data_IF_438407080017
#
_entry.id   IF_438407080017
#
_cell.length_a   1.000
_cell.length_b   1.000
_cell.length_c   1.000
_cell.angle_alpha   90.00
_cell.angle_beta   90.00
_cell.angle_gamma   90.00
#
_symmetry.space_group_name_H-M   'P 1'
#
loop_
_entity.id
_entity.type
_entity.pdbx_description
1 polymer ?
#
# COMPACT_ATOMS: atom_id res chain seq x y z
N UNK A 1 18.77 -9.18 -44.48
CA UNK A 1 18.42 -8.93 -45.85
C UNK A 1 18.53 -7.10 -46.16
N UNK A 2 19.20 -6.54 -46.73
CA UNK A 2 19.33 -4.74 -47.21
C UNK A 2 17.80 -4.66 -48.19
N UNK A 3 17.67 -3.63 -47.83
CA UNK A 3 16.98 -2.40 -48.77
C UNK A 3 16.18 -1.83 -48.09
N UNK A 4 16.74 -0.40 -47.67
CA UNK A 4 16.95 0.90 -48.97
C UNK A 4 15.81 1.26 -49.66
N UNK A 5 14.90 2.28 -49.63
CA UNK A 5 15.04 4.02 -50.38
C UNK A 5 13.88 4.83 -49.69
N UNK A 6 14.24 5.81 -49.75
CA UNK A 6 13.49 6.55 -50.29
C UNK A 6 11.97 7.68 -50.35
N UNK A 7 11.49 8.53 -49.25
CA UNK A 7 11.49 10.10 -49.69
C UNK A 7 10.69 10.45 -51.06
N UNK A 8 9.53 11.05 -49.92
CA UNK A 8 9.36 12.42 -51.84
C UNK A 8 8.28 13.40 -51.04
N UNK A 9 9.17 14.68 -50.74
CA UNK A 9 8.78 15.67 -50.97
C UNK A 9 8.12 15.94 -52.18
N UNK A 10 6.73 16.93 -52.32
CA UNK A 10 5.70 17.66 -53.23
C UNK A 10 6.08 18.95 -52.83
N UNK A 11 6.77 19.85 -53.37
CA UNK A 11 6.55 21.11 -53.58
C UNK A 11 5.62 21.72 -54.78
N UNK A 12 4.77 22.71 -54.73
CA UNK A 12 3.92 23.22 -56.19
C UNK A 12 3.84 24.13 -55.98
N UNK A 13 4.89 25.33 -56.67
CA UNK A 13 4.59 26.79 -56.66
C UNK A 13 3.60 27.15 -58.33
N UNK A 14 3.22 28.53 -58.21
CA UNK A 14 2.79 29.02 -59.07
C UNK A 14 2.27 29.94 -58.51
N UNK A 15 2.22 31.83 -58.89
CA UNK A 15 2.97 32.63 -59.73
C UNK A 15 3.07 34.04 -59.35
N UNK A 16 3.66 35.11 -59.37
CA UNK A 16 3.94 36.28 -58.75
C UNK A 16 3.22 36.64 -60.36
N UNK A 17 2.63 38.21 -60.26
CA UNK A 17 3.49 39.30 -60.83
C UNK A 17 2.91 40.63 -60.45
N UNK A 18 3.70 41.25 -59.22
CA UNK A 18 4.83 42.46 -59.89
C UNK A 18 4.40 43.82 -60.28
N UNK A 19 3.65 44.47 -60.13
CA UNK A 19 3.61 45.92 -60.25
C UNK A 19 4.73 46.94 -58.92
N UNK A 20 5.89 47.41 -60.07
CA UNK A 20 6.76 48.26 -59.50
C UNK A 20 6.09 49.48 -60.04
N UNK A 21 6.21 51.10 -59.45
CA UNK A 21 6.90 51.84 -58.19
C UNK A 21 6.17 53.28 -58.52
N UNK A 22 6.03 53.41 -56.87
CA UNK A 22 6.25 55.28 -57.45
C UNK A 22 6.56 55.69 -56.04
N UNK A 23 7.97 56.07 -55.56
CA UNK A 23 8.14 57.17 -53.85
C UNK A 23 7.67 57.86 -54.39
N UNK A 24 6.82 59.03 -53.44
CA UNK A 24 6.98 60.35 -53.16
C UNK A 24 6.93 60.71 -51.77
N UNK A 25 7.96 61.30 -51.06
CA UNK A 25 7.88 62.12 -50.00
C UNK A 25 6.28 62.49 -49.57
N UNK A 26 5.76 62.56 -48.20
CA UNK A 26 4.87 63.27 -47.54
C UNK A 26 4.90 62.95 -46.16
N UNK A 27 5.92 63.86 -45.40
CA UNK A 27 6.16 64.59 -43.92
C UNK A 27 4.20 64.55 -43.66
N UNK A 28 3.78 64.07 -42.70
CA UNK A 28 2.06 63.92 -42.52
C UNK A 28 1.87 63.47 -40.91
N UNK A 29 2.39 63.55 -39.89
CA UNK A 29 1.91 63.13 -38.54
C UNK A 29 1.56 61.88 -38.34
N UNK A 30 1.98 61.10 -37.46
CA UNK A 30 1.94 60.49 -36.68
C UNK A 30 0.85 61.47 -35.55
N UNK A 31 0.06 61.36 -35.31
CA UNK A 31 -0.97 61.62 -34.58
C UNK A 31 -0.80 60.67 -33.00
N UNK A 32 0.11 61.35 -32.21
CA UNK A 32 -0.01 60.96 -30.86
C UNK A 32 -1.01 60.52 -30.04
N UNK A 33 -1.71 59.75 -29.67
CA UNK A 33 -2.87 59.58 -28.95
C UNK A 33 -2.19 60.22 -27.64
N UNK A 34 -3.34 61.82 -27.01
CA UNK A 34 -2.56 62.45 -26.44
C UNK A 34 -2.41 61.77 -24.85
N UNK A 35 -1.16 61.96 -24.72
CA UNK A 35 -0.82 62.39 -23.37
C UNK A 35 -1.95 62.79 -22.33
N UNK A 36 -2.52 62.12 -21.35
CA UNK A 36 -3.56 62.85 -20.18
C UNK A 36 -4.57 63.74 -20.78
N UNK A 37 -5.82 62.83 -20.84
CA UNK A 37 -6.91 64.32 -20.22
C UNK A 37 -6.71 65.19 -18.83
N UNK A 38 -6.43 66.15 -18.90
CA UNK A 38 -5.81 66.78 -18.08
C UNK A 38 -7.02 66.90 -17.36
N UNK A 39 -7.01 66.49 -15.96
CA UNK A 39 -8.50 65.98 -14.77
C UNK A 39 -8.67 67.74 -14.54
N UNK A 40 -10.22 67.90 -14.47
CA UNK A 40 -10.16 69.06 -13.89
C UNK A 40 -9.66 68.97 -12.60
N UNK A 41 -8.93 69.68 -12.25
CA UNK A 41 -8.22 70.52 -10.74
C UNK A 41 -9.18 71.14 -9.73
N UNK A 42 -10.44 70.91 -9.80
CA UNK A 42 -11.35 71.01 -8.89
C UNK A 42 -11.60 69.74 -7.73
N UNK A 43 -12.35 70.32 -6.61
CA UNK A 43 -12.56 69.32 -5.17
C UNK A 43 -13.51 68.28 -5.85
N UNK A 44 -13.37 66.96 -6.57
CA UNK A 44 -13.92 66.33 -7.07
C UNK A 44 -15.02 65.98 -5.83
N UNK A 45 -16.39 66.04 -6.42
CA UNK A 45 -17.71 65.79 -5.42
C UNK A 45 -16.85 64.24 -5.25
N UNK A 46 -17.16 63.81 -4.09
CA UNK A 46 -16.73 62.41 -3.91
C UNK A 46 -17.96 61.76 -4.42
N UNK A 47 -16.86 60.63 -4.97
CA UNK A 47 -18.26 59.99 -6.02
C UNK A 47 -18.38 58.82 -5.55
N UNK A 48 -17.47 58.59 -4.07
CA UNK A 48 -18.04 57.17 -3.26
C UNK A 48 -18.80 58.37 -1.89
N UNK A 49 -19.67 57.58 -1.21
CA UNK A 49 -20.21 57.85 -0.28
C UNK A 49 -19.28 58.22 1.12
N UNK A 50 -19.76 58.66 2.27
CA UNK A 50 -19.11 59.29 3.47
C UNK A 50 -18.81 57.64 4.19
N UNK A 51 -17.85 57.07 4.58
CA UNK A 51 -17.48 55.84 5.10
C UNK A 51 -17.18 54.32 4.16
N UNK A 52 -17.13 55.04 2.84
CA UNK A 52 -17.12 54.32 2.17
C UNK A 52 -15.70 53.11 2.20
N UNK A 53 -14.54 53.36 3.28
CA UNK A 53 -13.36 52.82 2.97
C UNK A 53 -13.12 52.21 4.61
N UNK A 54 -14.11 52.78 5.47
CA UNK A 54 -14.41 52.31 6.76
C UNK A 54 -15.55 51.01 7.22
N UNK A 55 -14.70 50.32 7.58
CA UNK A 55 -15.64 48.64 7.42
C UNK A 55 -16.90 48.83 8.93
N UNK A 56 -16.21 50.16 10.26
CA UNK A 56 -17.22 50.03 11.32
C UNK A 56 -18.57 50.64 10.55
N UNK A 57 -18.47 51.01 9.18
CA UNK A 57 -19.79 51.99 8.85
C UNK A 57 -20.56 51.29 7.78
N UNK A 58 -21.35 50.22 8.26
CA UNK A 58 -21.73 49.32 7.73
C UNK A 58 -22.12 49.14 6.08
N UNK A 59 -23.14 50.31 6.20
CA UNK A 59 -24.14 50.25 5.19
C UNK A 59 -23.55 51.40 4.23
N UNK A 60 -22.30 52.35 4.35
CA UNK A 60 -21.45 52.76 2.67
C UNK A 60 -20.55 52.41 3.30
N UNK A 61 -19.78 51.36 3.67
CA UNK A 61 -18.69 50.37 3.52
C UNK A 61 -18.89 50.12 1.88
N UNK A 62 -17.89 49.99 1.23
CA UNK A 62 -17.62 49.49 -0.12
C UNK A 62 -18.43 47.94 -0.39
N UNK A 63 -17.58 47.00 0.64
CA UNK A 63 -18.07 45.41 0.29
C UNK A 63 -19.39 45.60 0.50
N UNK A 64 -20.01 46.40 1.27
CA UNK A 64 -21.42 46.17 1.13
C UNK A 64 -21.82 46.48 0.26
N UNK A 65 -21.82 48.09 -0.62
CA UNK A 65 -22.18 48.85 -1.84
C UNK A 65 -22.02 47.81 -2.97
N UNK A 66 -20.42 47.08 -3.11
CA UNK A 66 -20.24 46.10 -3.84
C UNK A 66 -21.17 45.22 -4.46
N UNK A 67 -21.45 44.31 -2.97
CA UNK A 67 -22.47 43.28 -2.81
C UNK A 67 -23.97 43.45 -3.38
N UNK A 68 -24.38 44.75 -3.04
CA UNK A 68 -26.07 45.42 -3.58
C UNK A 68 -25.68 46.03 -4.93
N UNK A 69 -24.44 46.03 -5.26
CA UNK A 69 -24.59 45.99 -7.07
C UNK A 69 -24.05 44.34 -7.99
N UNK A 70 -24.58 43.48 -7.25
CA UNK A 70 -24.37 41.81 -7.39
C UNK A 70 -22.79 41.94 -7.71
N UNK A 71 -21.79 42.27 -6.69
CA UNK A 71 -20.93 42.43 -6.90
C UNK A 71 -19.35 42.35 -8.66
N UNK A 72 -20.74 43.31 -9.61
CA UNK A 72 -19.86 43.95 -10.68
C UNK A 72 -18.97 44.89 -10.39
N UNK A 73 -17.87 44.34 -10.36
CA UNK A 73 -16.21 45.66 -10.22
C UNK A 73 -16.21 46.30 -11.74
N UNK A 74 -16.78 46.10 -12.94
CA UNK A 74 -16.53 46.53 -13.90
C UNK A 74 -16.42 48.04 -14.52
N UNK A 75 -17.71 48.38 -13.66
CA UNK A 75 -17.64 50.53 -13.37
C UNK A 75 -16.21 50.55 -12.51
N UNK A 76 -16.28 49.99 -11.62
CA UNK A 76 -14.87 50.09 -10.66
C UNK A 76 -13.28 50.27 -11.39
N UNK A 77 -13.47 49.47 -12.68
CA UNK A 77 -12.63 49.53 -13.13
C UNK A 77 -12.53 50.17 -14.09
N UNK A 78 -13.27 51.00 -14.56
CA UNK A 78 -13.42 52.04 -15.83
C UNK A 78 -13.00 53.16 -14.95
N UNK A 79 -12.85 53.60 -13.91
CA UNK A 79 -11.82 54.41 -12.55
C UNK A 79 -10.66 54.17 -12.33
N UNK A 80 -10.60 52.81 -11.67
CA UNK A 80 -9.28 52.58 -10.79
C UNK A 80 -8.26 51.56 -11.64
N UNK A 81 -8.74 50.97 -13.40
CA UNK A 81 -7.83 50.47 -14.22
C UNK A 81 -7.99 48.58 -13.63
N UNK A 82 -8.16 48.01 -15.14
CA UNK A 82 -8.11 46.75 -15.11
C UNK A 82 -7.37 46.00 -14.00
N UNK A 83 -6.42 46.40 -13.21
CA UNK A 83 -5.56 45.65 -12.48
C UNK A 83 -5.54 46.78 -11.37
N UNK A 84 -6.97 47.57 -10.87
CA UNK A 84 -7.17 48.65 -9.87
C UNK A 84 -5.99 48.73 -9.35
N UNK A 85 -4.66 49.25 -9.88
CA UNK A 85 -3.76 49.93 -9.43
C UNK A 85 -3.64 51.61 -9.34
N UNK A 86 -5.12 51.91 -9.68
CA UNK A 86 -5.62 53.11 -9.49
C UNK A 86 -5.90 53.80 -11.00
N UNK A 87 -5.55 53.49 -12.13
CA UNK A 87 -6.45 53.85 -13.54
C UNK A 87 -6.16 55.67 -13.25
N UNK A 88 -7.10 56.23 -13.87
CA UNK A 88 -7.78 57.48 -14.17
C UNK A 88 -7.89 58.21 -12.76
N UNK A 89 -8.53 57.12 -11.62
CA UNK A 89 -8.62 58.13 -10.52
C UNK A 89 -7.12 58.19 -9.74
N UNK A 90 -6.39 58.17 -10.15
CA UNK A 90 -4.79 57.41 -9.34
C UNK A 90 -5.24 57.09 -8.23
N UNK A 91 -6.12 56.58 -7.54
CA UNK A 91 -6.21 55.42 -5.99
C UNK A 91 -6.61 53.82 -6.47
N UNK A 92 -5.26 53.42 -5.77
CA UNK A 92 -4.96 52.20 -6.08
C UNK A 92 -5.73 51.74 -4.97
N UNK A 93 -6.98 50.42 -5.38
CA UNK A 93 -7.51 49.69 -4.27
C UNK A 93 -5.92 48.35 -3.56
N UNK A 94 -5.35 48.91 -3.81
CA UNK A 94 -3.82 47.57 -3.43
C UNK A 94 -3.67 48.24 -2.36
N UNK A 95 -3.74 49.59 -1.95
CA UNK A 95 -3.01 50.51 -0.80
C UNK A 95 -3.75 49.39 0.45
N UNK A 96 -5.11 48.89 0.47
CA UNK A 96 -5.25 47.98 1.27
C UNK A 96 -5.62 46.55 0.96
N UNK A 97 -6.22 46.25 -0.20
CA UNK A 97 -5.87 45.04 -0.57
C UNK A 97 -4.63 44.25 -1.35
N UNK A 98 -3.28 43.72 -0.34
CA UNK A 98 -2.71 43.19 -0.85
C UNK A 98 -2.48 42.30 -1.93
N UNK A 99 -3.31 41.94 -2.29
CA UNK A 99 -4.11 40.88 -4.10
C UNK A 99 -5.21 41.76 -4.51
N UNK A 100 -5.58 41.51 -5.64
CA UNK A 100 -6.57 42.23 -6.61
C UNK A 100 -8.18 41.97 -5.75
N UNK A 101 -8.87 42.69 -5.43
CA UNK A 101 -10.02 43.12 -4.68
C UNK A 101 -10.94 41.55 -5.47
N UNK A 102 -10.09 41.54 -6.75
CA UNK A 102 -11.45 40.28 -7.23
C UNK A 102 -10.76 38.53 -6.66
N UNK A 103 -9.45 38.59 -6.01
CA UNK A 103 -9.03 37.07 -5.28
C UNK A 103 -9.91 36.41 -4.31
N UNK A 104 -9.52 35.11 -4.70
CA UNK A 104 -10.61 34.24 -3.85
C UNK A 104 -10.41 34.56 -2.46
N UNK A 105 -9.04 34.40 -1.88
CA UNK A 105 -8.77 35.17 -0.72
C UNK A 105 -9.30 36.45 0.43
N UNK A 106 -10.12 37.10 -0.34
CA UNK A 106 -11.08 38.43 -0.53
C UNK A 106 -12.36 37.81 -0.17
N UNK A 107 -12.76 37.02 -0.31
CA UNK A 107 -14.49 36.70 0.00
C UNK A 107 -14.10 35.24 0.72
N UNK A 108 -13.28 34.53 -0.02
CA UNK A 108 -13.59 32.87 0.71
C UNK A 108 -12.27 32.72 1.91
N UNK A 109 -12.37 33.08 3.32
CA UNK A 109 -11.48 32.65 4.37
C UNK A 109 -10.25 33.88 4.32
N UNK A 110 -9.52 33.02 3.83
CA UNK A 110 -8.03 34.10 3.67
C UNK A 110 -7.34 33.89 3.09
N UNK A 111 -5.93 34.32 2.83
CA UNK A 111 -4.79 33.92 1.93
C UNK A 111 -3.90 32.66 2.42
N UNK A 112 -4.38 32.38 3.63
CA UNK A 112 -3.86 31.10 4.58
C UNK A 112 -4.25 29.88 4.43
N UNK A 113 -5.80 30.49 3.95
CA UNK A 113 -6.89 29.28 4.15
C UNK A 113 -8.34 29.73 3.90
N UNK A 114 -8.23 29.32 2.13
CA UNK A 114 -9.22 29.81 1.95
C UNK A 114 -10.73 29.16 2.00
N UNK A 115 -10.67 27.85 2.63
CA UNK A 115 -12.21 27.22 3.31
C UNK A 115 -12.31 28.20 4.95
N UNK A 116 -13.36 28.97 4.12
CA UNK A 116 -13.59 30.23 5.51
C UNK A 116 -13.46 29.55 7.29
N UNK A 117 -12.23 30.47 7.74
CA UNK A 117 -12.76 30.66 9.13
C UNK A 117 -13.89 31.71 9.12
N UNK A 118 -13.97 32.29 8.12
CA UNK A 118 -15.19 33.51 8.31
C UNK A 118 -15.70 33.17 6.97
N UNK A 119 -17.19 33.47 6.85
CA UNK A 119 -18.30 33.29 5.52
C UNK A 119 -18.24 34.64 4.34
N UNK A 120 -18.79 34.60 3.69
CA UNK A 120 -18.94 36.06 2.65
C UNK A 120 -20.15 36.79 4.02
N UNK A 121 -20.85 36.86 4.78
CA UNK A 121 -21.44 37.48 5.77
C UNK A 121 -20.44 37.77 6.85
N UNK A 122 -19.25 37.18 7.67
CA UNK A 122 -18.54 37.47 7.92
C UNK A 122 -18.82 37.02 9.31
N UNK A 123 -19.72 35.95 9.34
CA UNK A 123 -19.43 35.19 10.59
C UNK A 123 -18.32 34.46 10.75
N UNK A 124 -17.97 33.79 11.79
CA UNK A 124 -17.20 32.97 12.43
C UNK A 124 -17.23 31.47 12.70
N UNK A 125 -18.75 31.46 13.16
CA UNK A 125 -19.18 30.31 14.04
C UNK A 125 -19.58 29.01 13.15
N UNK A 126 -19.12 27.87 13.65
CA UNK A 126 -19.54 26.89 13.06
C UNK A 126 -20.73 26.62 12.95
N UNK A 127 -21.46 26.47 13.96
CA UNK A 127 -23.23 26.54 13.61
C UNK A 127 -23.64 26.97 12.35
N UNK A 128 -23.04 28.17 11.73
CA UNK A 128 -23.37 28.60 10.42
C UNK A 128 -23.05 28.04 9.13
N UNK A 129 -23.97 27.88 8.14
CA UNK A 129 -23.83 26.90 7.33
C UNK A 129 -22.62 27.48 6.44
N UNK A 130 -22.48 28.81 6.13
CA UNK A 130 -21.23 29.29 5.40
C UNK A 130 -19.75 29.25 5.93
N UNK A 131 -19.56 28.74 7.39
CA UNK A 131 -18.64 28.17 7.77
C UNK A 131 -18.37 26.63 7.86
N UNK A 132 -19.27 25.98 9.10
CA UNK A 132 -19.64 24.77 9.28
C UNK A 132 -18.14 23.90 9.48
N UNK A 133 -18.29 22.53 8.60
CA UNK A 133 -17.01 21.59 9.15
C UNK A 133 -15.69 22.15 7.93
N UNK A 134 -15.80 23.28 7.06
CA UNK A 134 -14.52 23.23 6.00
C UNK A 134 -13.51 22.96 6.67
N UNK A 135 -13.04 23.47 8.39
CA UNK A 135 -11.73 23.30 8.64
C UNK A 135 -11.63 21.46 8.92
N UNK A 136 -12.36 21.02 8.90
CA UNK A 136 -12.44 19.76 9.36
C UNK A 136 -11.78 18.62 8.35
N UNK A 137 -12.68 18.96 6.75
CA UNK A 137 -12.23 18.52 6.05
C UNK A 137 -11.28 19.04 4.83
N UNK A 138 -10.61 20.63 5.14
CA UNK A 138 -9.68 20.91 4.33
C UNK A 138 -8.11 21.19 4.97
N UNK A 139 -8.22 19.96 6.34
CA UNK A 139 -7.20 20.10 7.66
C UNK A 139 -6.94 18.23 7.19
N UNK A 140 -5.65 18.09 7.41
CA UNK A 140 -5.22 16.79 8.10
C UNK A 140 -5.65 15.89 9.01
N UNK A 141 -6.73 15.30 9.35
CA UNK A 141 -6.79 14.91 10.20
C UNK A 141 -6.44 13.78 11.55
N UNK A 142 -6.89 13.03 12.11
CA UNK A 142 -6.66 11.94 12.36
C UNK A 142 -6.46 10.79 11.64
N UNK A 143 -7.87 10.44 10.81
CA UNK A 143 -7.73 9.21 10.13
C UNK A 143 -7.61 9.73 8.90
N UNK A 144 -7.91 10.70 7.81
CA UNK A 144 -7.66 11.11 6.73
C UNK A 144 -6.74 12.36 6.52
N UNK A 145 -5.86 12.20 5.39
CA UNK A 145 -5.31 13.62 4.58
C UNK A 145 -6.69 14.90 4.46
N UNK A 146 -5.81 16.02 3.98
CA UNK A 146 -6.81 17.16 3.34
C UNK A 146 -7.33 16.82 2.47
N UNK A 147 -8.86 17.41 2.40
CA UNK A 147 -9.48 16.81 0.70
C UNK A 147 -9.88 18.43 0.58
N UNK A 148 -9.64 18.51 -0.94
CA UNK A 148 -9.56 19.40 -1.93
C UNK A 148 -11.01 19.56 -1.80
N UNK A 149 -11.21 21.19 -2.71
CA UNK A 149 -12.41 21.81 -2.41
C UNK A 149 -13.54 21.04 -3.40
N UNK A 150 -12.66 20.69 -4.56
CA UNK A 150 -13.05 19.60 -5.71
C UNK A 150 -14.30 18.38 -5.33
N UNK A 151 -13.71 17.87 -4.47
CA UNK A 151 -14.51 16.85 -3.81
C UNK A 151 -15.28 16.90 -3.43
N UNK A 152 -16.18 18.08 -3.16
CA UNK A 152 -18.02 18.33 -2.81
C UNK A 152 -18.22 19.64 -3.68
N UNK A 153 -17.35 20.34 -4.09
CA UNK A 153 -18.25 21.36 -4.77
C UNK A 153 -17.51 21.71 -6.15
N UNK A 154 -18.08 22.55 -7.13
CA UNK A 154 -17.07 23.28 -8.12
C UNK A 154 -16.47 24.08 -7.52
N UNK A 155 -15.24 24.19 -7.86
CA UNK A 155 -14.33 25.58 -7.73
C UNK A 155 -14.30 26.20 -8.82
N UNK A 156 -14.67 27.89 -9.21
CA UNK A 156 -14.67 28.50 -10.15
C UNK A 156 -13.23 29.08 -10.44
N UNK A 157 -13.05 28.51 -11.87
CA UNK A 157 -11.44 29.24 -12.28
C UNK A 157 -11.62 30.61 -12.66
N UNK A 158 -12.27 31.50 -12.55
CA UNK A 158 -12.42 33.32 -12.06
C UNK A 158 -13.42 33.21 -11.41
N UNK A 159 -13.18 34.75 -10.87
CA UNK A 159 -14.06 35.73 -10.40
C UNK A 159 -15.71 35.49 -10.94
N UNK A 160 -15.40 36.17 -12.03
CA UNK A 160 -16.75 36.09 -13.07
C UNK A 160 -17.29 34.94 -13.80
N UNK A 161 -16.80 33.88 -13.32
CA UNK A 161 -17.35 32.63 -13.91
C UNK A 161 -19.15 32.63 -13.57
N UNK A 162 -19.76 32.39 -14.50
CA UNK A 162 -21.27 32.40 -14.44
C UNK A 162 -22.03 31.63 -13.67
N UNK A 163 -20.96 30.68 -13.43
CA UNK A 163 -21.53 29.98 -11.59
C UNK A 163 -21.18 30.40 -10.46
N UNK A 164 -20.98 31.12 -10.30
CA UNK A 164 -19.85 31.81 -9.20
C UNK A 164 -20.85 32.06 -8.28
N UNK A 165 -21.68 33.50 -8.78
CA UNK A 165 -21.89 34.33 -8.39
C UNK A 165 -23.38 34.58 -8.99
N UNK A 166 -24.67 33.51 -8.46
CA UNK A 166 -25.44 33.80 -9.12
C UNK A 166 -26.75 34.15 -8.06
N UNK A 167 -27.69 33.45 -8.52
CA UNK A 167 -29.32 34.00 -7.23
C UNK A 167 -28.94 33.05 -6.12
N UNK A 168 -28.34 32.07 -6.07
CA UNK A 168 -27.93 31.31 -5.61
C UNK A 168 -27.00 31.72 -3.99
N UNK A 169 -27.69 31.79 -3.17
CA UNK A 169 -26.65 32.07 -2.06
C UNK A 169 -25.62 30.97 -1.11
N UNK A 170 -25.33 30.56 -2.33
CA UNK A 170 -23.92 29.04 -1.67
C UNK A 170 -23.61 27.82 -2.60
N UNK A 171 -22.38 27.94 -2.37
CA UNK A 171 -22.00 26.55 -3.33
C UNK A 171 -22.39 25.65 -3.75
N UNK A 172 -22.69 25.47 -5.16
CA UNK A 172 -23.06 24.15 -6.07
C UNK A 172 -22.34 22.80 -5.63
N UNK A 173 -23.48 21.96 -4.77
CA UNK A 173 -22.54 21.00 -3.94
C UNK A 173 -22.55 19.76 -5.54
N UNK A 174 -21.41 19.33 -5.33
CA UNK A 174 -20.97 18.18 -6.63
C UNK A 174 -19.84 17.64 -6.08
N UNK A 175 -20.33 16.04 -5.70
CA UNK A 175 -19.90 15.46 -5.35
C UNK A 175 -19.05 14.54 -5.81
N UNK A 176 -17.67 14.45 -6.17
CA UNK A 176 -16.45 14.10 -6.66
C UNK A 176 -16.68 12.45 -6.90
N UNK A 177 -15.48 11.85 -7.26
CA UNK A 177 -15.63 9.85 -7.11
C UNK A 177 -15.51 9.58 -6.27
N UNK A 178 -14.20 9.90 -5.56
CA UNK A 178 -13.74 9.24 -3.99
C UNK A 178 -15.61 9.16 -2.97
N UNK A 179 -15.47 10.93 -2.88
CA UNK A 179 -16.65 10.84 -2.08
C UNK A 179 -18.19 10.14 -2.36
N UNK A 180 -18.29 9.78 -3.76
CA UNK A 180 -19.66 8.81 -4.32
C UNK A 180 -18.60 7.33 -4.30
N UNK A 181 -17.99 7.04 -3.97
CA UNK A 181 -17.51 5.15 -4.08
C UNK A 181 -18.49 4.77 -3.37
N UNK A 182 -18.48 3.45 -3.71
CA UNK A 182 -19.36 2.55 -2.70
C UNK A 182 -21.15 2.95 -2.45
N UNK A 183 -21.06 4.28 -2.27
CA UNK A 183 -22.40 5.48 -2.07
C UNK A 183 -23.37 5.36 -3.32
N UNK A 184 -24.45 4.69 -2.42
CA UNK A 184 -25.57 4.58 -3.55
C UNK A 184 -25.71 6.11 -4.43
N UNK A 185 -25.62 7.00 -3.51
CA UNK A 185 -26.11 8.44 -3.92
C UNK A 185 -26.01 9.44 -3.27
N UNK A 186 -24.42 9.97 -3.06
CA UNK A 186 -24.23 11.13 -2.04
C UNK A 186 -25.06 12.31 -2.28
N UNK A 187 -25.76 12.66 -1.34
CA UNK A 187 -26.98 14.58 -1.16
C UNK A 187 -25.98 14.93 0.06
N UNK A 188 -26.51 16.28 -0.67
CA UNK A 188 -26.46 17.08 0.55
C UNK A 188 -27.77 18.28 0.75
N UNK A 189 -29.15 18.28 2.13
CA UNK A 189 -30.14 18.73 2.26
C UNK A 189 -30.09 19.96 2.12
N UNK A 190 -29.57 20.99 1.70
CA UNK A 190 -28.95 22.59 1.81
C UNK A 190 -30.38 23.01 3.11
N UNK A 191 -31.33 22.76 3.41
CA UNK A 191 -32.63 22.88 4.32
C UNK A 191 -32.22 22.92 6.20
N UNK A 192 -31.50 21.25 5.90
CA UNK A 192 -31.13 20.63 7.50
C UNK A 192 -29.98 20.72 7.52
N UNK A 193 -28.71 20.97 6.37
CA UNK A 193 -27.06 21.47 6.56
C UNK A 193 -26.87 20.12 6.50
N UNK A 194 -27.70 18.74 5.90
CA UNK A 194 -27.13 17.45 5.98
C UNK A 194 -26.45 16.83 5.11
N UNK A 195 -25.61 16.11 5.20
CA UNK A 195 -25.23 15.31 4.20
C UNK A 195 -25.47 13.84 4.41
N UNK A 196 -25.79 13.22 3.46
CA UNK A 196 -25.68 11.31 3.24
C UNK A 196 -25.52 10.71 2.65
N UNK A 197 -25.33 9.49 2.39
CA UNK A 197 -24.43 8.27 1.56
C UNK A 197 -23.29 9.28 0.93
N UNK A 198 -22.50 9.67 1.62
CA UNK A 198 -21.14 10.18 1.69
C UNK A 198 -20.04 8.99 1.74
N UNK A 199 -19.04 8.58 1.06
CA UNK A 199 -18.54 7.49 1.26
C UNK A 199 -17.59 7.48 2.37
N UNK A 200 -17.08 8.77 2.83
CA UNK A 200 -16.08 8.73 4.09
C UNK A 200 -17.31 8.70 5.60
N UNK A 201 -18.51 9.37 5.44
CA UNK A 201 -18.92 9.00 6.14
C UNK A 201 -20.33 8.06 6.50
N UNK A 202 -20.65 7.06 5.45
CA UNK A 202 -21.19 6.02 5.58
C UNK A 202 -22.38 6.39 4.91
N UNK A 203 -23.53 5.22 5.21
CA UNK A 203 -24.82 5.99 5.45
C UNK A 203 -25.67 6.80 6.43
N UNK A 204 -24.85 7.11 7.42
CA UNK A 204 -24.96 7.90 8.45
C UNK A 204 -25.20 9.15 7.86
N UNK A 205 -26.22 9.96 8.36
CA UNK A 205 -26.50 11.68 7.99
C UNK A 205 -25.65 12.12 9.00
N UNK A 206 -25.21 13.16 8.44
CA UNK A 206 -24.43 13.94 9.31
C UNK A 206 -24.56 15.59 9.26
N UNK A 207 -24.55 16.19 9.96
CA UNK A 207 -24.57 17.56 10.08
C UNK A 207 -23.97 18.59 9.61
N UNK A 208 -23.52 19.66 9.10
CA UNK A 208 -22.41 20.20 8.43
C UNK A 208 -22.18 21.38 9.45
N UNK A 209 -23.09 21.42 10.14
CA UNK A 209 -22.94 22.73 11.63
C UNK A 209 -22.55 21.82 12.55
N UNK A 210 -22.78 21.14 13.02
CA UNK A 210 -22.59 20.20 14.07
C UNK A 210 -21.01 19.58 14.19
N UNK A 211 -20.15 20.36 14.21
CA UNK A 211 -19.13 20.10 14.34
C UNK A 211 -18.15 19.91 15.42
N UNK A 212 -17.28 19.32 15.87
CA UNK A 212 -16.86 18.92 16.78
C UNK A 212 -17.35 17.97 18.15
N UNK A 213 -18.13 17.42 17.30
CA UNK A 213 -19.22 16.03 18.34
C UNK A 213 -18.64 14.66 18.13
N UNK A 214 -16.64 14.50 18.28
CA UNK A 214 -15.84 13.50 18.15
C UNK A 214 -16.25 13.00 16.58
N UNK A 215 -14.71 12.24 16.49
CA UNK A 215 -14.82 11.17 15.02
C UNK A 215 -15.04 9.96 15.27
N UNK A 216 -15.99 9.72 14.16
CA UNK A 216 -16.13 7.98 13.62
C UNK A 216 -15.19 7.24 14.63
N UNK A 217 -15.80 6.09 15.34
CA UNK A 217 -14.85 5.17 16.04
C UNK A 217 -14.42 4.25 14.43
N UNK A 218 -13.10 3.86 14.78
CA UNK A 218 -12.95 2.48 14.27
C UNK A 218 -13.93 1.47 14.05
N UNK A 219 -14.83 0.83 13.31
CA UNK A 219 -15.66 -0.10 13.00
C UNK A 219 -17.10 0.93 12.12
N UNK A 220 -17.44 2.20 12.42
CA UNK A 220 -18.63 2.82 11.84
C UNK A 220 -18.29 2.95 10.25
N UNK A 221 -17.40 3.54 9.61
CA UNK A 221 -17.34 4.13 7.98
C UNK A 221 -17.00 2.41 7.38
N UNK A 222 -16.82 1.43 8.37
CA UNK A 222 -16.48 -0.04 7.46
C UNK A 222 -15.91 -1.20 8.51
N UNK A 223 -16.48 -2.25 8.25
CA UNK A 223 -16.68 -3.02 9.52
C UNK A 223 -14.77 -3.34 9.59
N UNK A 224 -14.72 -4.14 10.92
CA UNK A 224 -12.95 -4.22 11.06
C UNK A 224 -13.22 -6.02 11.77
N UNK A 225 -12.50 -7.16 10.80
CA UNK A 225 -12.24 -6.83 9.27
C UNK A 225 -13.55 -6.18 8.89
N UNK A 226 -13.40 -5.79 7.62
CA UNK A 226 -14.18 -5.25 5.89
C UNK A 226 -15.03 -6.69 5.85
N UNK A 227 -16.26 -6.43 5.65
CA UNK A 227 -16.96 -7.99 4.89
C UNK A 227 -17.03 -8.09 3.39
N UNK A 228 -17.04 -8.98 3.02
CA UNK A 228 -17.23 -8.92 1.55
C UNK A 228 -15.90 -10.17 1.22
N UNK A 229 -15.02 -9.87 0.25
CA UNK A 229 -14.46 -10.69 0.09
C UNK A 229 -12.93 -10.67 0.68
N UNK A 230 -12.80 -10.11 1.76
CA UNK A 230 -11.92 -9.98 2.38
C UNK A 230 -11.13 -11.44 3.02
N UNK A 231 -10.14 -11.47 3.29
CA UNK A 231 -9.64 -13.33 3.80
C UNK A 231 -9.98 -13.24 4.69
N UNK A 232 -10.28 -14.59 5.45
CA UNK A 232 -9.72 -14.74 7.17
C UNK A 232 -8.24 -14.91 7.16
N UNK A 233 -7.97 -13.90 8.36
CA UNK A 233 -6.60 -13.15 8.80
C UNK A 233 -6.05 -14.48 9.12
N UNK A 234 -6.41 -15.71 9.93
CA UNK A 234 -5.94 -16.85 10.14
C UNK A 234 -5.04 -16.46 11.55
N UNK A 235 -5.48 -15.46 12.38
CA UNK A 235 -4.76 -14.86 13.68
C UNK A 235 -3.38 -13.68 13.41
N UNK A 236 -3.80 -13.75 12.25
CA UNK A 236 -2.96 -12.64 11.42
C UNK A 236 -3.27 -11.19 11.78
N UNK A 237 -1.85 -10.23 11.81
CA UNK A 237 -2.59 -8.67 12.41
C UNK A 237 -3.02 -7.82 11.16
N UNK A 238 -3.88 -7.07 11.35
CA UNK A 238 -4.07 -6.20 10.45
C UNK A 238 -2.65 -5.30 9.18
N UNK A 239 -1.48 -5.11 10.47
CA UNK A 239 -0.74 -4.76 9.46
C UNK A 239 -0.06 -5.15 8.97
N UNK A 240 0.02 -7.17 8.78
CA UNK A 240 1.02 -8.03 8.22
C UNK A 240 0.34 -7.68 6.64
N UNK A 241 -1.03 -7.17 6.48
CA UNK A 241 -1.53 -7.17 5.43
C UNK A 241 -1.26 -5.30 4.83
N UNK A 242 -1.59 -4.80 5.71
CA UNK A 242 -2.16 -3.13 5.70
C UNK A 242 -1.11 -2.42 6.10
N UNK A 243 0.03 -2.75 6.37
CA UNK A 243 1.10 -2.61 6.81
C UNK A 243 1.60 -1.04 6.70
N UNK A 244 1.65 -0.96 5.45
CA UNK A 244 1.82 0.64 4.73
C UNK A 244 0.42 1.73 5.57
N UNK A 245 -0.41 1.55 5.93
CA UNK A 245 -1.75 2.49 6.09
C UNK A 245 -1.78 2.29 7.49
N UNK A 246 -1.89 1.04 8.19
CA UNK A 246 -1.69 0.97 9.98
C UNK A 246 -0.79 0.22 10.68
N UNK A 247 -0.89 0.50 11.85
CA UNK A 247 0.42 -0.72 12.80
C UNK A 247 -0.36 -1.70 13.58
N UNK A 248 0.56 -2.34 14.31
CA UNK A 248 0.00 -3.27 14.44
C UNK A 248 -1.37 -3.16 16.20
N UNK A 249 -1.25 -2.25 16.60
CA UNK A 249 -2.12 -1.02 17.11
C UNK A 249 -3.26 -0.10 16.58
N UNK A 250 -3.44 -0.84 15.34
CA UNK A 250 -4.67 -0.26 14.57
C UNK A 250 -4.48 1.18 14.04
N UNK A 251 -3.15 1.99 14.61
CA UNK A 251 -3.07 3.68 14.43
C UNK A 251 -2.79 3.86 13.04
N UNK A 252 -3.43 4.49 11.94
CA UNK A 252 -2.98 4.86 10.93
C UNK A 252 -2.27 5.57 11.31
N UNK A 253 -0.75 5.21 10.62
CA UNK A 253 0.39 5.74 10.29
C UNK A 253 0.27 6.54 8.72
N UNK A 254 -0.07 6.26 7.70
CA UNK A 254 -0.25 6.88 6.48
C UNK A 254 -1.73 7.18 6.08
N UNK A 255 -1.71 8.56 6.47
CA UNK A 255 -3.32 8.93 6.43
C UNK A 255 -3.84 9.48 4.86
N UNK A 256 -2.50 9.36 3.97
CA UNK A 256 -2.95 9.48 2.38
C UNK A 256 -3.10 8.18 1.61
N UNK A 257 -2.98 6.94 2.36
CA UNK A 257 -3.62 5.49 1.61
C UNK A 257 -5.25 5.50 2.32
N UNK A 258 -4.94 5.57 4.04
CA UNK A 258 -6.65 5.48 4.61
C UNK A 258 -7.69 6.46 4.05
N UNK A 259 -8.89 5.77 3.31
CA UNK A 259 -9.72 6.56 3.14
C UNK A 259 -9.55 7.16 1.54
N UNK A 260 -8.73 6.55 0.84
CA UNK A 260 -8.40 7.22 -0.71
C UNK A 260 -9.13 6.17 -1.46
N UNK A 261 -9.94 5.26 -1.00
CA UNK A 261 -10.95 5.21 -2.71
C UNK A 261 -10.40 3.43 -2.71
N UNK A 262 -9.03 2.83 -2.25
CA UNK A 262 -8.45 1.91 -2.88
C UNK A 262 -7.59 1.33 -1.37
N UNK A 263 -7.47 -0.66 -1.86
CA UNK A 263 -7.48 -1.43 -0.95
C UNK A 263 -5.39 -1.27 -1.04
N UNK A 264 -4.54 -0.79 0.06
CA UNK A 264 -3.72 -1.34 0.33
C UNK A 264 -3.55 -2.65 0.84
N UNK A 265 -2.78 -3.41 -0.02
CA UNK A 265 -1.95 -4.48 0.38
C UNK A 265 -0.46 -4.85 0.45
N UNK A 266 0.37 -4.48 1.17
CA UNK A 266 1.80 -4.45 1.34
C UNK A 266 2.37 -5.94 1.87
N UNK A 267 2.52 -6.96 1.35
CA UNK A 267 3.13 -8.36 1.68
C UNK A 267 4.57 -8.20 1.40
N UNK A 268 5.44 -7.49 2.00
CA UNK A 268 6.89 -7.99 2.13
C UNK A 268 7.25 -8.78 2.68
N UNK A 269 6.34 -10.25 3.04
CA UNK A 269 6.59 -11.08 3.77
C UNK A 269 7.66 -11.96 4.10
N UNK A 270 8.52 -11.91 3.14
CA UNK A 270 9.95 -12.57 3.06
C UNK A 270 10.83 -11.64 2.31
N UNK A 271 12.61 -11.83 2.69
CA UNK A 271 13.71 -10.49 2.54
C UNK A 271 13.96 -11.60 1.01
N UNK A 272 14.94 -10.56 0.35
CA UNK A 272 15.71 -10.87 -0.88
C UNK A 272 16.34 -12.70 -0.48
N UNK A 273 16.12 -13.04 -1.65
CA UNK A 273 16.92 -14.64 -2.41
C UNK A 273 15.84 -15.77 -1.11
N UNK A 274 14.72 -15.24 -0.92
CA UNK A 274 14.06 -16.45 -0.34
C UNK A 274 14.31 -17.67 -0.87
N UNK A 275 13.80 -17.30 -2.84
CA UNK A 275 14.12 -19.03 -3.30
C UNK A 275 15.13 -19.12 -3.96
N UNK A 276 16.42 -18.55 -3.60
CA UNK A 276 17.78 -18.89 -4.38
C UNK A 276 18.29 -19.68 -3.29
N UNK A 277 18.34 -20.78 -3.88
CA UNK A 277 19.36 -21.69 -2.81
C UNK A 277 20.76 -21.62 -2.57
N UNK A 278 21.16 -20.78 -3.13
CA UNK A 278 22.70 -20.25 -3.05
C UNK A 278 22.89 -19.23 -1.97
N UNK A 279 21.66 -18.44 -1.39
CA UNK A 279 21.31 -17.21 -0.69
C UNK A 279 21.26 -17.80 0.61
N UNK A 280 22.28 -16.91 1.55
CA UNK A 280 22.07 -17.00 3.04
C UNK A 280 20.81 -16.67 3.56
N UNK A 281 19.52 -16.51 2.67
CA UNK A 281 18.44 -16.21 3.20
C UNK A 281 17.65 -17.17 2.67
N UNK A 282 17.76 -18.24 2.17
CA UNK A 282 17.28 -19.62 1.49
C UNK A 282 16.00 -19.76 2.50
N UNK A 283 14.83 -19.85 2.14
CA UNK A 283 13.86 -20.79 3.06
C UNK A 283 13.96 -22.27 3.76
N UNK A 284 15.37 -23.02 3.06
CA UNK A 284 15.28 -24.27 3.78
C UNK A 284 16.33 -23.60 5.18
N UNK A 285 17.13 -23.04 4.80
CA UNK A 285 17.57 -22.43 6.20
C UNK A 285 17.50 -21.66 7.51
N UNK A 286 16.34 -20.90 6.92
CA UNK A 286 15.14 -20.16 7.48
C UNK A 286 14.49 -21.26 8.26
N UNK A 287 13.70 -22.28 7.85
CA UNK A 287 12.70 -22.92 8.38
C UNK A 287 13.71 -24.33 9.21
N UNK A 288 14.78 -24.10 8.97
CA UNK A 288 15.55 -25.00 9.78
C UNK A 288 16.10 -24.05 11.17
N UNK A 289 16.00 -22.46 11.21
CA UNK A 289 16.48 -22.28 12.18
C UNK A 289 15.10 -22.06 13.01
N UNK A 290 14.51 -21.65 12.21
CA UNK A 290 13.03 -21.99 13.37
C UNK A 290 12.42 -23.51 13.78
N UNK A 291 13.10 -24.27 14.02
CA UNK A 291 13.20 -25.81 13.99
C UNK A 291 12.02 -26.32 13.53
N UNK A 292 12.28 -26.53 11.86
CA UNK A 292 11.46 -26.49 11.28
C UNK A 292 9.63 -26.57 11.67
N UNK A 293 9.60 -25.11 12.36
CA UNK A 293 8.25 -25.09 12.52
C UNK A 293 7.24 -24.20 11.13
N UNK A 294 6.54 -24.82 10.72
CA UNK A 294 5.86 -24.51 9.03
C UNK A 294 4.71 -23.87 9.23
N UNK A 295 4.17 -23.68 10.84
CA UNK A 295 2.53 -23.31 11.12
C UNK A 295 2.19 -21.94 10.84
N UNK A 296 3.65 -20.85 10.98
CA UNK A 296 3.29 -19.86 10.34
C UNK A 296 3.34 -19.36 8.88
N UNK A 297 3.57 -20.51 8.12
CA UNK A 297 3.48 -20.51 6.63
C UNK A 297 2.20 -20.99 6.43
N UNK A 298 2.00 -21.67 7.13
CA UNK A 298 0.63 -22.13 6.40
C UNK A 298 -0.80 -21.18 6.97
N UNK A 299 -0.57 -20.02 8.01
CA UNK A 299 -1.45 -18.85 8.30
C UNK A 299 -1.61 -18.49 6.74
N UNK A 300 -0.22 -17.99 5.80
CA UNK A 300 -0.22 -17.52 4.69
C UNK A 300 -0.62 -18.11 3.01
N UNK A 301 0.26 -19.34 3.28
CA UNK A 301 0.21 -20.20 2.01
C UNK A 301 -0.59 -21.30 1.69
N UNK A 302 -2.10 -21.39 3.20
CA UNK A 302 -2.66 -22.51 3.32
C UNK A 302 -2.23 -23.50 3.79
N UNK A 303 -3.07 -24.44 4.40
CA UNK A 303 -2.99 -25.63 5.24
C UNK A 303 -2.04 -27.04 3.95
N UNK A 304 -2.91 -26.84 3.17
CA UNK A 304 -1.97 -27.40 1.81
C UNK A 304 -1.02 -27.19 1.23
N UNK A 305 -0.47 -25.82 1.41
CA UNK A 305 0.69 -25.23 0.79
C UNK A 305 0.44 -25.03 -0.70
N UNK A 306 -0.71 -24.87 -0.94
CA UNK A 306 -0.91 -24.64 -2.45
C UNK A 306 -1.42 -23.53 -3.17
N UNK A 307 -1.27 -22.06 -2.24
CA UNK A 307 -1.20 -21.12 -1.82
C UNK A 307 -1.85 -20.21 -1.36
N UNK A 308 -3.09 -20.35 -1.08
CA UNK A 308 -3.78 -19.46 0.37
C UNK A 308 -4.19 -18.54 0.11
N UNK A 309 -4.05 -17.59 1.39
CA UNK A 309 -4.22 -15.76 1.03
C UNK A 309 -3.18 -15.12 0.13
N UNK A 310 -1.93 -16.03 0.07
CA UNK A 310 -0.37 -15.24 -0.18
C UNK A 310 -0.50 -15.25 -2.00
N UNK A 311 -1.54 -16.31 -2.37
CA UNK A 311 -1.90 -16.61 -3.70
C UNK A 311 -0.18 -17.42 -4.40
N UNK A 312 0.85 -17.82 -3.75
CA UNK A 312 2.00 -18.19 -4.15
C UNK A 312 2.33 -19.84 -3.65
N UNK A 313 2.22 -20.92 -4.81
CA UNK A 313 1.69 -21.83 -3.94
C UNK A 313 4.15 -22.46 -3.98
N UNK A 314 3.46 -23.06 -2.88
CA UNK A 314 4.76 -24.34 -2.54
C UNK A 314 5.24 -25.09 -3.77
N UNK A 315 4.00 -25.66 -3.87
CA UNK A 315 3.51 -26.85 -4.97
C UNK A 315 4.51 -26.28 -6.47
N UNK A 316 4.86 -25.26 -6.70
CA UNK A 316 5.54 -24.90 -7.77
C UNK A 316 6.98 -25.56 -7.59
N UNK A 317 7.37 -25.91 -6.67
CA UNK A 317 8.58 -26.48 -6.74
C UNK A 317 8.54 -27.67 -6.16
N UNK A 318 8.11 -27.84 -5.20
CA UNK A 318 7.60 -28.95 -4.68
C UNK A 318 7.00 -29.63 -4.77
N UNK A 319 7.21 -31.41 -5.35
CA UNK A 319 5.80 -32.02 -6.36
C UNK A 319 4.72 -32.60 -5.56
N UNK A 320 5.47 -32.81 -3.91
CA UNK A 320 4.62 -33.52 -3.32
C UNK A 320 4.54 -32.26 -2.02
N UNK A 321 4.20 -32.11 -0.97
CA UNK A 321 3.78 -31.34 0.26
C UNK A 321 5.39 -31.18 0.54
N UNK A 322 5.60 -29.87 1.03
CA UNK A 322 6.75 -29.29 1.74
C UNK A 322 7.15 -29.90 2.99
N UNK A 323 6.46 -30.34 3.53
CA UNK A 323 6.43 -31.63 4.80
C UNK A 323 6.71 -32.78 4.49
N UNK A 324 6.62 -33.20 3.25
CA UNK A 324 7.25 -34.59 3.25
C UNK A 324 8.41 -35.03 3.30
N UNK A 325 8.93 -36.43 3.53
CA UNK A 325 9.99 -36.80 3.93
C UNK A 325 11.39 -36.60 3.59
N UNK A 326 11.26 -36.87 2.01
CA UNK A 326 12.62 -36.72 1.19
C UNK A 326 12.54 -35.51 1.01
N UNK A 327 12.21 -34.37 1.23
CA UNK A 327 12.50 -32.89 1.20
C UNK A 327 13.65 -32.23 2.71
N UNK A 328 13.21 -33.13 3.59
CA UNK A 328 14.61 -32.89 4.37
C UNK A 328 15.43 -33.99 4.51
N UNK A 329 15.24 -35.08 4.51
CA UNK A 329 16.44 -35.98 4.18
C UNK A 329 15.90 -37.27 3.27
N UNK A 330 16.77 -38.02 2.63
CA UNK A 330 16.18 -38.62 1.92
C UNK A 330 16.67 -38.07 0.39
N UNK A 331 15.62 -38.86 -0.57
CA UNK A 331 15.74 -38.34 -1.92
C UNK A 331 13.98 -39.21 -1.99
N UNK A 332 14.01 -38.80 -3.45
CA UNK A 332 12.65 -39.29 -4.20
C UNK A 332 12.57 -40.80 -4.28
N UNK A 333 11.85 -41.92 -3.63
CA UNK A 333 12.16 -43.36 -3.51
C UNK A 333 12.93 -43.54 -2.55
N UNK A 334 13.94 -43.14 -1.81
CA UNK A 334 14.95 -43.58 -1.00
C UNK A 334 14.67 -42.98 0.24
N UNK A 335 13.79 -42.89 1.55
CA UNK A 335 13.44 -42.75 2.41
C UNK A 335 15.02 -43.27 3.49
N UNK A 336 15.87 -43.60 3.45
CA UNK A 336 17.27 -43.89 3.86
C UNK A 336 17.66 -42.76 3.41
N UNK A 337 18.48 -42.37 3.95
CA UNK A 337 19.49 -40.97 3.46
C UNK A 337 20.06 -40.53 2.71
N UNK A 338 20.59 -40.93 1.69
CA UNK A 338 21.72 -40.11 0.88
C UNK A 338 22.08 -38.86 1.22
N UNK A 339 21.32 -38.28 1.97
CA UNK A 339 21.32 -37.08 1.93
C UNK A 339 20.80 -36.93 3.33
N UNK A 340 21.23 -36.42 4.53
CA UNK A 340 21.12 -36.12 5.60
C UNK A 340 20.27 -34.45 6.01
N UNK A 341 19.68 -34.64 7.26
CA UNK A 341 19.01 -32.58 7.11
C UNK A 341 19.86 -31.67 7.54
N UNK A 342 21.49 -31.78 7.68
CA UNK A 342 22.47 -31.19 7.04
C UNK A 342 23.17 -31.01 5.85
N UNK A 343 22.12 -31.52 4.63
CA UNK A 343 22.28 -31.25 3.36
C UNK A 343 23.69 -32.59 3.20
N UNK A 344 24.28 -33.26 4.35
CA UNK A 344 25.99 -33.71 4.24
C UNK A 344 24.87 -35.49 3.55
N UNK A 345 26.18 -35.57 2.20
CA UNK A 345 26.16 -36.76 1.32
C UNK A 345 26.98 -38.03 2.31
N UNK A 346 28.31 -37.25 2.74
CA UNK A 346 29.11 -38.73 2.54
C UNK A 346 28.58 -39.16 3.78
N UNK A 347 28.94 -41.10 4.01
CA UNK A 347 28.86 -42.01 4.67
C UNK A 347 29.30 -42.06 5.97
N UNK A 348 30.79 -40.37 6.33
CA UNK A 348 31.53 -40.38 6.77
C UNK A 348 30.60 -39.47 8.29
N UNK A 349 28.84 -39.16 7.88
CA UNK A 349 28.53 -38.39 8.59
C UNK A 349 27.11 -39.26 9.45
N UNK A 350 26.91 -39.20 10.74
CA UNK A 350 26.44 -40.24 11.23
C UNK A 350 24.66 -39.96 10.61
N UNK A 351 24.08 -39.09 10.48
CA UNK A 351 22.94 -38.86 9.45
C UNK A 351 22.71 -39.58 8.46
N UNK A 352 23.79 -39.89 7.59
CA UNK A 352 23.67 -40.53 6.28
C UNK A 352 24.26 -42.27 6.68
N UNK A 353 25.59 -41.99 7.23
CA UNK A 353 26.20 -43.58 7.96
C UNK A 353 25.70 -44.48 6.96
N UNK A 354 25.83 -45.85 7.59
CA UNK A 354 25.28 -46.85 6.94
C UNK A 354 23.90 -47.25 6.05
N UNK A 355 23.32 -46.35 6.58
CA UNK A 355 21.64 -46.83 6.28
C UNK A 355 21.49 -47.47 5.05
N UNK A 356 22.26 -47.26 3.82
CA UNK A 356 22.12 -47.74 2.69
C UNK A 356 22.43 -49.22 2.40
N UNK A 357 23.60 -49.28 3.33
CA UNK A 357 24.44 -51.20 3.13
C UNK A 357 22.92 -51.92 4.08
N UNK A 358 22.10 -51.40 5.04
CA UNK A 358 21.24 -52.18 5.63
C UNK A 358 19.72 -52.18 5.20
N UNK A 359 20.00 -51.33 3.79
CA UNK A 359 18.31 -51.05 2.88
C UNK A 359 18.38 -51.99 1.93
N UNK A 360 19.59 -52.51 1.46
CA UNK A 360 20.11 -53.04 -0.07
C UNK A 360 19.98 -54.74 0.18
N UNK A 361 19.59 -55.56 -0.71
CA UNK A 361 20.16 -56.77 -0.64
C UNK A 361 21.27 -56.99 -0.34
N UNK A 362 21.81 -58.50 0.44
CA UNK A 362 23.05 -58.52 0.20
C UNK A 362 23.32 -60.17 -0.08
N UNK A 363 24.54 -61.03 -0.26
CA UNK A 363 25.13 -62.45 -0.84
C UNK A 363 24.13 -63.04 0.89
N UNK A 364 24.12 -61.68 1.66
CA UNK A 364 24.12 -63.05 3.55
C UNK A 364 22.67 -62.55 4.04
N UNK A 365 22.17 -61.28 3.35
CA UNK A 365 20.91 -60.66 4.05
C UNK A 365 19.59 -59.87 3.32
N UNK A 366 18.26 -60.25 3.10
CA UNK A 366 17.49 -59.47 2.91
C UNK A 366 17.60 -57.93 3.84
N UNK A 367 17.16 -57.57 2.99
CA UNK A 367 16.97 -55.66 2.98
C UNK A 367 15.94 -55.77 4.62
N UNK A 368 16.09 -54.73 5.54
CA UNK A 368 16.17 -54.28 6.71
C UNK A 368 14.60 -53.39 6.48
N UNK A 369 13.90 -53.62 7.61
CA UNK A 369 13.02 -52.87 7.66
C UNK A 369 13.21 -51.49 8.25
N UNK A 370 13.32 -49.85 8.45
CA UNK A 370 13.67 -49.07 8.77
C UNK A 370 12.82 -49.44 10.73
N UNK A 371 12.45 -49.76 11.11
CA UNK A 371 11.74 -50.17 12.26
C UNK A 371 13.00 -50.98 13.01
N UNK A 372 13.84 -51.44 12.39
CA UNK A 372 14.11 -52.61 12.56
C UNK A 372 15.76 -51.97 13.63
N UNK A 373 15.78 -50.57 13.66
CA UNK A 373 16.69 -49.71 14.44
C UNK A 373 15.94 -48.69 14.92
N UNK A 374 14.86 -47.88 14.55
CA UNK A 374 14.36 -46.78 15.04
C UNK A 374 12.87 -46.77 14.83
N UNK A 375 12.21 -45.63 15.55
CA UNK A 375 10.80 -45.34 15.31
C UNK A 375 10.65 -44.74 13.77
N UNK A 376 9.53 -45.26 12.94
CA UNK A 376 9.66 -44.57 11.90
C UNK A 376 8.33 -43.52 11.93
N UNK A 377 8.52 -42.65 11.72
CA UNK A 377 7.73 -41.56 12.08
C UNK A 377 6.52 -42.06 10.98
N UNK A 378 4.98 -41.67 11.34
CA UNK A 378 3.78 -41.77 10.50
C UNK A 378 3.84 -40.20 9.56
N UNK A 379 4.33 -39.28 10.21
CA UNK A 379 3.68 -37.66 9.84
C UNK A 379 5.10 -36.97 9.99
N UNK A 380 4.90 -36.09 9.84
CA UNK A 380 6.02 -34.81 10.10
C UNK A 380 6.27 -34.04 11.28
N UNK A 381 4.66 -34.33 11.77
CA UNK A 381 4.44 -33.54 13.08
C UNK A 381 4.20 -34.76 14.06
N UNK A 382 4.43 -35.90 13.80
CA UNK A 382 4.89 -36.64 15.06
C UNK A 382 5.64 -36.45 16.42
N UNK A 383 5.26 -36.19 17.60
CA UNK A 383 5.93 -35.80 18.76
C UNK A 383 7.07 -36.15 18.64
N UNK A 384 7.72 -37.24 18.13
CA UNK A 384 9.22 -38.17 18.78
C UNK A 384 9.92 -37.29 17.17
N UNK A 385 9.10 -36.66 16.32
CA UNK A 385 10.02 -37.09 14.93
C UNK A 385 10.94 -35.71 15.24
N UNK A 386 10.36 -34.24 15.37
CA UNK A 386 11.17 -33.13 15.55
C UNK A 386 10.86 -32.64 16.82
N UNK A 387 11.51 -33.14 17.50
CA UNK A 387 11.47 -32.66 19.47
C UNK A 387 12.74 -32.33 20.19
N UNK A 388 13.57 -31.42 19.51
CA UNK A 388 14.82 -30.70 19.51
C UNK A 388 15.95 -31.10 19.89
N UNK A 389 16.03 -32.45 19.75
CA UNK A 389 17.40 -33.27 19.79
C UNK A 389 18.32 -33.79 18.67
N UNK A 390 17.73 -33.50 17.53
CA UNK A 390 18.28 -33.81 16.14
C UNK A 390 18.30 -35.24 15.92
N UNK A 391 17.62 -36.26 17.15
CA UNK A 391 18.07 -37.44 16.38
C UNK A 391 17.07 -38.18 16.06
N UNK A 392 16.93 -39.63 15.59
CA UNK A 392 16.22 -40.76 15.83
C UNK A 392 15.71 -41.39 17.05
N UNK A 393 14.50 -42.03 17.67
CA UNK A 393 14.57 -42.77 18.68
C UNK A 393 14.83 -43.88 18.20
N UNK A 394 16.05 -44.38 19.02
CA UNK A 394 16.31 -45.97 18.53
C UNK A 394 15.47 -46.92 19.30
N UNK A 395 14.75 -48.35 18.99
CA UNK A 395 13.78 -48.75 19.69
C UNK A 395 14.09 -50.41 19.72
N UNK A 396 14.74 -50.61 18.32
CA UNK A 396 15.53 -52.00 18.08
C UNK A 396 14.51 -52.73 17.98
N UNK A 397 14.50 -53.65 16.45
CA UNK A 397 13.61 -54.72 16.15
C UNK A 397 13.66 -55.94 16.90
N UNK A 398 12.87 -56.83 16.46
CA UNK A 398 12.93 -58.53 16.92
C UNK A 398 14.26 -59.29 16.01
N UNK A 399 14.55 -58.66 14.72
CA UNK A 399 16.38 -59.18 14.15
C UNK A 399 17.22 -58.71 14.96
N UNK A 400 17.20 -57.56 15.31
CA UNK A 400 18.69 -56.88 16.47
C UNK A 400 18.81 -57.78 17.26
N UNK A 401 17.66 -58.12 18.02
CA UNK A 401 17.84 -58.70 19.56
C UNK A 401 17.72 -59.90 19.76
N UNK A 402 17.47 -61.13 18.26
CA UNK A 402 17.67 -62.26 18.02
C UNK A 402 18.52 -62.59 18.45
N UNK A 403 18.80 -64.15 19.05
CA UNK A 403 19.56 -65.05 20.18
C UNK A 403 19.76 -64.28 21.39
N UNK A 404 19.34 -63.11 22.14
CA UNK A 404 19.37 -62.82 23.29
C UNK A 404 20.19 -61.51 23.66
N UNK A 405 20.61 -61.08 22.02
CA UNK A 405 21.60 -59.49 21.74
C UNK A 405 20.43 -58.37 22.50
N UNK A 406 21.31 -57.68 22.80
CA UNK A 406 21.02 -56.62 23.81
C UNK A 406 20.94 -55.28 22.84
N UNK A 407 20.89 -55.45 21.86
CA UNK A 407 21.56 -53.90 20.64
C UNK A 407 22.15 -52.61 21.45
N UNK A 408 23.08 -51.82 21.31
CA UNK A 408 23.26 -50.50 21.89
C UNK A 408 23.86 -49.93 20.67
N UNK A 409 23.51 -48.27 21.06
CA UNK A 409 24.52 -47.55 19.98
C UNK A 409 24.63 -46.73 20.93
N UNK A 410 26.06 -46.09 21.00
CA UNK A 410 26.68 -44.83 20.89
C UNK A 410 26.59 -43.72 20.03
N UNK A 411 26.30 -42.85 20.51
CA UNK A 411 26.00 -41.64 19.46
C UNK A 411 27.55 -40.72 18.95
N UNK A 412 28.14 -40.69 20.59
CA UNK A 412 29.26 -39.78 20.71
C UNK A 412 30.68 -40.55 19.50
N UNK A 413 30.41 -41.78 19.44
CA UNK A 413 31.17 -42.47 18.88
C UNK A 413 30.68 -43.26 17.59
N UNK A 414 29.74 -42.73 17.29
CA UNK A 414 28.96 -43.90 16.13
C UNK A 414 28.71 -45.04 16.07
N UNK A 415 28.82 -45.65 17.36
CA UNK A 415 29.30 -47.33 17.19
C UNK A 415 27.98 -48.38 17.73
N UNK A 416 28.09 -49.43 16.59
CA UNK A 416 26.78 -49.96 17.55
C UNK A 416 27.61 -51.54 17.89
N UNK A 417 26.82 -51.72 18.89
CA UNK A 417 27.34 -52.72 19.65
C UNK A 417 26.37 -53.91 20.09
N UNK A 418 26.68 -55.46 20.38
CA UNK A 418 25.81 -56.54 20.57
C UNK A 418 24.27 -56.56 19.76
N UNK A 419 24.49 -56.25 18.61
CA UNK A 419 23.93 -56.12 17.74
C UNK A 419 23.81 -57.84 17.31
N UNK A 420 22.77 -58.67 16.79
CA UNK A 420 22.50 -59.70 16.47
C UNK A 420 23.09 -60.82 14.94
N UNK A 421 22.99 -59.34 13.97
CA UNK A 421 24.01 -59.48 12.40
C UNK A 421 24.82 -59.36 12.50
N UNK A 422 25.66 -58.59 13.63
CA UNK A 422 27.18 -58.19 13.52
C UNK A 422 27.68 -59.03 15.19
N UNK A 423 26.87 -60.23 15.17
CA UNK A 423 27.40 -60.75 16.73
C UNK A 423 27.59 -60.15 18.10
N UNK A 424 29.27 -60.31 18.35
CA UNK A 424 29.47 -59.51 19.71
C UNK A 424 30.48 -58.14 19.19
N UNK A 425 30.23 -58.56 18.22
CA UNK A 425 31.66 -57.10 17.33
C UNK A 425 30.70 -55.53 17.28
N UNK A 426 32.12 -54.58 17.81
CA UNK A 426 32.20 -53.62 17.72
C UNK A 426 32.16 -52.53 16.45
N UNK A 427 30.87 -52.58 15.85
CA UNK A 427 31.17 -51.83 14.32
C UNK A 427 30.58 -50.28 13.92
N UNK A 428 31.25 -49.70 13.58
CA UNK A 428 31.10 -47.83 13.44
C UNK A 428 30.35 -47.28 12.55
N UNK A 429 29.22 -46.67 12.83
CA UNK A 429 27.74 -46.72 11.58
C UNK A 429 28.09 -45.50 10.34
N UNK A 430 29.78 -44.33 10.84
CA UNK A 430 29.74 -44.03 9.56
C UNK A 430 31.20 -44.68 9.09
N UNK A 431 31.77 -45.43 9.04
CA UNK A 431 32.79 -46.35 9.11
C UNK A 431 31.93 -47.35 7.44
N UNK A 432 31.44 -47.13 6.36
CA UNK A 432 31.01 -48.28 5.36
C UNK A 432 32.26 -48.47 4.72
N UNK A 433 32.49 -50.00 4.82
CA UNK A 433 33.36 -50.33 4.14
C UNK A 433 32.74 -51.34 3.01
N UNK A 434 33.45 -52.62 2.05
CA UNK A 434 32.53 -53.42 1.22
C UNK A 434 32.74 -54.65 1.85
N UNK A 435 33.98 -54.48 2.90
CA UNK A 435 33.73 -56.26 3.65
C UNK A 435 32.69 -56.70 4.28
N UNK A 436 31.90 -57.95 3.90
CA UNK A 436 31.00 -58.44 4.61
C UNK A 436 31.34 -59.02 5.47
N UNK A 437 30.89 -59.85 6.83
CA UNK A 437 30.88 -60.72 7.79
C UNK A 437 30.50 -61.45 7.03
N UNK A 438 32.00 -62.48 7.48
CA UNK A 438 32.27 -64.30 7.23
C UNK A 438 31.40 -65.09 8.08
N UNK A 439 30.71 -66.42 6.88
CA UNK A 439 30.28 -66.92 7.97
C UNK A 439 30.45 -67.96 9.12
N UNK A 440 29.59 -67.97 10.09
CA UNK A 440 30.13 -67.97 11.40
C UNK A 440 30.19 -66.82 12.47
N UNK A 441 31.11 -65.92 11.54
CA UNK A 441 30.69 -64.80 13.03
C UNK A 441 29.84 -64.25 13.63
N UNK A 442 27.98 -64.92 13.06
CA UNK A 442 27.14 -63.86 14.23
C UNK A 442 26.72 -65.46 14.53
N UNK A 443 26.82 -66.59 14.34
CA UNK A 443 26.11 -68.02 14.92
C UNK A 443 27.28 -69.07 14.58
N UNK A 444 27.36 -70.23 15.27
CA UNK A 444 27.81 -71.36 15.32
C UNK A 444 27.54 -72.24 13.86
N UNK A 445 28.40 -72.68 13.46
CA UNK A 445 28.09 -73.55 12.21
C UNK A 445 28.58 -74.77 12.61
N UNK A 446 27.56 -75.73 12.15
CA UNK A 446 26.10 -75.35 11.92
C UNK A 446 25.56 -74.93 13.39
N UNK A 447 24.30 -74.18 12.75
CA UNK A 447 23.43 -73.75 13.96
C UNK A 447 22.47 -74.59 14.50
#
# INVERSE_FOLDING_TARGET
MKRIFRSKRSACNLLIPSLLTLILLGLGACSKVRDNPTVPSGPSPSVHPEGWIDPSVKDSFHGQAIRANGWDMSDCQGCHGTDYAGGVSQVSCLTCHSDTPEDCSVCHGGKVNLAPPRDTQGNTATSVIGVGAHQAHVRAGKLGRAFDCTECHVVPSTFAASTHIDSIERAEIVFATLASQGATKPNYDPQTATCASVYCHGDQPVVWTAVGTDQAACGTCHELPPGGDHPETNGLSCASCHGAVVDDNLQIINKNLHINGQVEVAIEAHPAGWIDTSSDNFHGQAIRTAAWDMSDCQRCHGSDYAGGIAQSSCLTCHADTPEDCSVCHGSDGNSAPPQDTHTNTATSFIGVGAHQAHLLESDLTSTLACAECHTVPSSFADPAHIDGDGKAELIWGTVAKTGGAAPQFDDQTATCASVYCHGDQSVVWTEVGTDQATCGTCHELPP
#
